data_IF_480457214970
#
_entry.id   IF_480457214970
#
_cell.length_a   1.000
_cell.length_b   1.000
_cell.length_c   1.000
_cell.angle_alpha   90.00
_cell.angle_beta   90.00
_cell.angle_gamma   90.00
#
_symmetry.space_group_name_H-M   'P 1'
#
loop_
_entity.id
_entity.type
_entity.pdbx_description
1 polymer ?
#
# COMPACT_ATOMS: atom_id res chain seq x y z
N UNK A 1 6.81 -24.93 24.54
CA UNK A 1 6.44 -24.40 22.75
C UNK A 1 5.08 -23.02 23.15
N UNK A 2 5.90 -22.03 23.01
CA UNK A 2 5.01 -20.73 22.79
C UNK A 2 4.66 -20.06 21.74
N UNK A 3 3.39 -20.39 21.34
CA UNK A 3 2.39 -19.76 20.05
C UNK A 3 2.39 -18.31 20.06
N UNK A 4 3.44 -17.97 18.73
CA UNK A 4 3.80 -17.33 18.47
C UNK A 4 2.67 -16.22 17.67
N UNK A 5 2.26 -15.54 18.41
CA UNK A 5 1.40 -14.27 17.84
C UNK A 5 1.73 -13.90 16.62
N UNK A 6 0.62 -14.35 15.53
CA UNK A 6 0.21 -13.91 14.28
C UNK A 6 0.44 -12.37 14.29
N UNK A 7 2.08 -11.84 14.19
CA UNK A 7 1.93 -10.45 13.76
C UNK A 7 1.94 -10.50 12.60
N UNK A 8 1.38 -9.67 11.73
CA UNK A 8 1.30 -9.46 10.25
C UNK A 8 2.71 -8.76 10.03
N UNK A 9 3.59 -9.14 9.33
CA UNK A 9 5.08 -8.80 9.17
C UNK A 9 4.39 -7.65 8.77
N UNK A 10 4.38 -6.24 8.25
CA UNK A 10 4.85 -5.13 7.82
C UNK A 10 5.75 -4.88 7.12
N UNK A 11 5.16 -5.38 5.85
CA UNK A 11 6.24 -5.05 4.87
C UNK A 11 7.01 -3.72 4.80
N UNK A 12 7.98 -3.24 4.93
CA UNK A 12 8.00 -1.46 4.46
C UNK A 12 7.92 -1.27 2.52
N UNK A 13 7.52 -0.16 2.83
CA UNK A 13 7.35 -0.01 1.46
C UNK A 13 9.34 1.09 0.81
N UNK A 14 9.23 0.52 -0.08
CA UNK A 14 10.22 1.21 -0.50
C UNK A 14 9.99 2.16 -2.08
N UNK A 15 11.00 2.59 -2.70
CA UNK A 15 10.72 3.82 -3.52
C UNK A 15 9.56 4.53 -3.56
N UNK A 16 9.14 4.96 -2.55
CA UNK A 16 7.96 5.89 -2.44
C UNK A 16 8.30 7.28 -3.06
N UNK A 17 7.04 7.54 -3.80
CA UNK A 17 7.08 8.66 -4.81
C UNK A 17 5.72 9.79 -4.53
N UNK A 18 5.75 10.43 -4.68
CA UNK A 18 4.61 11.31 -4.17
C UNK A 18 4.61 12.66 -4.89
N UNK A 19 4.12 13.08 -6.02
CA UNK A 19 3.90 14.05 -7.13
C UNK A 19 2.49 14.80 -7.42
N UNK A 20 1.90 15.78 -6.62
CA UNK A 20 0.24 16.63 -7.19
C UNK A 20 -0.07 15.51 -6.44
N UNK A 21 -0.95 14.20 -6.82
CA UNK A 21 -2.32 13.60 -6.58
C UNK A 21 -1.37 12.06 -7.35
N UNK A 22 -0.25 12.22 -7.61
CA UNK A 22 0.61 10.63 -8.12
C UNK A 22 1.27 10.05 -6.92
N UNK A 23 0.77 8.78 -6.87
CA UNK A 23 1.78 8.49 -5.65
C UNK A 23 1.80 6.70 -6.51
N UNK A 24 3.36 6.69 -6.01
CA UNK A 24 3.94 5.08 -6.36
C UNK A 24 4.79 4.59 -5.27
N UNK A 25 4.65 3.19 -5.02
CA UNK A 25 5.53 2.80 -3.80
C UNK A 25 5.72 1.47 -4.11
N UNK A 26 6.73 0.62 -4.01
CA UNK A 26 6.83 -0.94 -4.13
C UNK A 26 6.69 -1.31 -2.97
N UNK A 27 6.17 -2.94 -2.64
CA UNK A 27 5.97 -3.51 -1.38
C UNK A 27 6.40 -5.01 -2.05
N UNK A 28 7.67 -5.39 -1.67
CA UNK A 28 8.21 -6.84 -1.68
C UNK A 28 8.29 -6.52 -3.32
N UNK A 29 7.98 -7.47 -4.00
CA UNK A 29 7.93 -7.26 -5.10
C UNK A 29 7.00 -7.19 -6.25
N UNK A 30 6.05 -6.28 -5.86
CA UNK A 30 5.12 -5.52 -6.55
C UNK A 30 4.97 -3.87 -6.07
N UNK A 31 5.14 -3.35 -7.56
CA UNK A 31 4.59 -1.83 -7.71
C UNK A 31 3.38 -1.62 -7.96
N UNK A 32 3.18 -0.28 -7.25
CA UNK A 32 1.82 0.19 -6.70
C UNK A 32 2.05 1.69 -7.55
N UNK A 33 1.45 1.67 -8.48
CA UNK A 33 1.49 3.06 -9.11
C UNK A 33 -0.34 3.69 -9.14
N UNK A 34 -0.46 5.04 -8.87
CA UNK A 34 -1.99 5.60 -8.69
C UNK A 34 -2.43 6.92 -8.28
N UNK A 35 -3.31 7.12 -7.64
CA UNK A 35 -3.74 8.57 -7.22
C UNK A 35 -3.90 8.38 -5.82
N UNK A 36 -3.86 9.46 -5.02
CA UNK A 36 -4.45 9.82 -4.00
C UNK A 36 -5.50 11.01 -4.03
N UNK A 37 -6.43 10.80 -3.64
CA UNK A 37 -7.73 11.82 -3.52
C UNK A 37 -8.30 12.28 -2.18
N UNK A 38 -8.08 12.58 -1.28
CA UNK A 38 -8.78 12.80 -0.08
C UNK A 38 -8.45 11.97 0.47
N UNK A 39 -9.29 11.06 1.13
CA UNK A 39 -9.52 9.90 1.51
C UNK A 39 -8.95 8.48 0.82
N UNK A 40 -8.90 8.44 -0.32
CA UNK A 40 -8.78 7.55 -0.91
C UNK A 40 -7.93 7.04 -2.09
N UNK A 41 -7.20 6.38 -2.13
CA UNK A 41 -6.07 5.87 -3.17
C UNK A 41 -6.54 4.55 -4.12
N UNK A 42 -6.21 4.69 -5.17
CA UNK A 42 -6.47 3.68 -5.93
C UNK A 42 -5.65 3.95 -7.19
N UNK A 43 -5.42 2.27 -7.91
CA UNK A 43 -4.34 2.66 -9.59
C UNK A 43 -4.28 1.27 -9.77
N UNK A 44 -3.03 0.87 -10.32
CA UNK A 44 -2.48 -0.62 -11.14
C UNK A 44 -1.60 -0.75 -9.97
N UNK A 45 -1.46 -1.77 -9.76
CA UNK A 45 -0.53 -2.97 -9.79
C UNK A 45 0.29 -3.85 -10.30
N UNK A 46 1.74 -3.78 -10.35
CA UNK A 46 2.63 -4.81 -11.14
C UNK A 46 3.16 -5.58 -10.63
N UNK A 47 3.59 -7.01 -10.91
CA UNK A 47 4.71 -7.25 -10.04
C UNK A 47 3.70 -8.77 -10.01
N UNK A 48 4.42 -9.22 -8.60
CA UNK A 48 3.85 -10.45 -8.05
C UNK A 48 2.27 -10.05 -8.14
N UNK A 49 1.91 -9.31 -7.77
CA UNK A 49 0.21 -8.90 -7.87
C UNK A 49 -0.03 -7.89 -8.73
N UNK A 50 -1.21 -8.42 -9.35
CA UNK A 50 -1.46 -7.55 -10.22
C UNK A 50 -3.02 -6.57 -10.55
N UNK A 51 -2.92 -6.02 -11.06
CA UNK A 51 -4.56 -5.40 -11.46
C UNK A 51 -4.66 -4.18 -10.45
N UNK A 52 -6.10 -3.85 -10.75
CA UNK A 52 -6.50 -2.69 -9.57
C UNK A 52 -6.70 -3.01 -8.33
N UNK A 53 -6.27 -1.67 -7.90
CA UNK A 53 -5.74 -1.68 -6.25
C UNK A 53 -6.41 -0.38 -5.74
N UNK A 54 -7.33 -0.53 -4.67
CA UNK A 54 -8.07 0.57 -4.15
C UNK A 54 -7.59 0.34 -2.40
N UNK A 55 -7.41 1.41 -1.33
CA UNK A 55 -7.16 2.43 -0.27
C UNK A 55 -7.84 3.18 0.36
N UNK A 56 -8.53 2.68 1.18
CA UNK A 56 -9.17 3.85 1.98
C UNK A 56 -8.70 4.30 3.49
N UNK A 57 -8.43 5.23 3.71
CA UNK A 57 -8.24 6.05 5.04
C UNK A 57 -9.32 5.48 6.33
N UNK A 58 -9.04 3.51 6.83
CA UNK A 58 -10.15 3.71 8.05
C UNK A 58 -9.64 4.44 9.53
N UNK A 59 -10.27 5.98 9.52
CA UNK A 59 -10.26 6.65 10.52
C UNK A 59 -10.57 5.78 11.54
N UNK A 60 -9.19 5.87 12.94
CA UNK A 60 -9.10 5.51 13.74
C UNK A 60 -8.73 7.05 14.67
N UNK A 61 -9.59 7.90 14.57
CA UNK A 61 -9.23 9.13 15.17
C UNK A 61 -8.96 8.67 17.10
N UNK A 62 -7.87 9.05 17.23
CA UNK A 62 -7.36 8.43 18.96
C UNK A 62 -7.17 9.40 19.99
#
# INVERSE_FOLDING_TARGET
MKRGRSGSARTPLANPTLSGDRIGFTIGLTQFAGRARGDAMSGEASGAYHGRWTAIRIGHDH
#
